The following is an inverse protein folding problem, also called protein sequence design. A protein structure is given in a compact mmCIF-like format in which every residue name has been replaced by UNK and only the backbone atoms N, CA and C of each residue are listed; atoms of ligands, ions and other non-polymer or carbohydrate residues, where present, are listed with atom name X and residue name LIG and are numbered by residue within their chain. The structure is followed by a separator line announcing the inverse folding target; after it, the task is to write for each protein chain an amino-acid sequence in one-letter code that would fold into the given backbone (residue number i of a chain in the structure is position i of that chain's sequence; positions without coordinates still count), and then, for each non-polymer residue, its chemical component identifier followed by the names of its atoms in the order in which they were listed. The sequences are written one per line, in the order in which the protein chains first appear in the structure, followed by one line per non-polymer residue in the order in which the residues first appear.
data_IF_661240417961
#
_entry.id   IF_661240417961
#
_cell.length_a   1.000
_cell.length_b   1.000
_cell.length_c   1.000
_cell.angle_alpha   90.00
_cell.angle_beta   90.00
_cell.angle_gamma   90.00
#
_symmetry.space_group_name_H-M   'P 1'
#
loop_
_entity.id
_entity.type
_entity.pdbx_description
1 polymer ?
#
# COMPACT_ATOMS: atom_id res chain seq x y z
N UNK A 1 14.59 -2.36 -24.64
CA UNK A 1 13.43 -1.56 -23.49
C UNK A 1 12.43 -1.65 -23.47
N UNK A 2 11.67 -2.58 -23.42
CA UNK A 2 10.01 -2.58 -24.11
C UNK A 2 9.47 -1.54 -23.31
N UNK A 3 8.75 -0.94 -24.33
CA UNK A 3 8.07 -0.04 -23.29
C UNK A 3 6.68 -0.90 -22.36
N UNK A 4 6.61 -0.93 -21.47
CA UNK A 4 6.28 -1.96 -20.27
C UNK A 4 4.74 -1.54 -20.31
N UNK A 5 3.36 -2.11 -20.88
CA UNK A 5 1.93 -1.98 -20.49
C UNK A 5 2.18 -1.87 -18.89
N UNK A 6 2.29 -0.57 -18.49
CA UNK A 6 1.45 -0.63 -16.88
C UNK A 6 0.04 -1.09 -16.52
N UNK A 7 -0.04 -1.54 -16.02
CA UNK A 7 -1.46 -1.82 -15.34
C UNK A 7 -2.85 -0.60 -15.28
N UNK A 8 -2.54 -0.01 -15.79
CA UNK A 8 -3.78 0.93 -15.87
C UNK A 8 -4.99 0.57 -15.48
N UNK A 9 -5.59 0.77 -14.03
CA UNK A 9 -6.68 0.68 -13.65
C UNK A 9 -7.54 1.96 -14.04
N UNK A 10 -8.69 1.45 -14.45
CA UNK A 10 -9.76 2.08 -14.84
C UNK A 10 -10.09 3.03 -13.43
N UNK A 11 -10.99 3.84 -13.84
CA UNK A 11 -11.83 4.65 -12.84
C UNK A 11 -12.67 4.41 -11.85
N UNK A 12 -13.13 2.77 -12.83
CA UNK A 12 -14.31 1.99 -11.46
C UNK A 12 -13.69 1.22 -10.38
N UNK A 13 -12.33 0.59 -11.26
CA UNK A 13 -11.20 -0.27 -10.13
C UNK A 13 -10.83 0.63 -9.46
N UNK A 14 -10.35 2.05 -9.58
CA UNK A 14 -9.87 2.69 -8.48
C UNK A 14 -10.87 3.39 -7.28
N UNK A 15 -11.94 3.54 -8.03
CA UNK A 15 -12.90 3.73 -6.65
C UNK A 15 -13.12 2.19 -5.94
N UNK A 16 -13.02 1.23 -6.65
CA UNK A 16 -13.30 -0.11 -5.73
C UNK A 16 -12.61 -0.25 -4.45
N UNK A 17 -10.98 -0.08 -5.16
CA UNK A 17 -10.18 0.02 -4.28
C UNK A 17 -10.42 0.89 -2.73
N UNK A 18 -10.56 1.96 -3.69
CA UNK A 18 -10.10 3.22 -2.40
C UNK A 18 -11.57 2.91 -1.48
N UNK A 19 -13.08 2.37 -2.40
CA UNK A 19 -13.81 2.13 -1.01
C UNK A 19 -13.76 1.17 -0.07
N UNK A 20 -13.33 0.20 -0.69
CA UNK A 20 -12.79 -1.20 -0.10
C UNK A 20 -11.51 -0.72 1.22
N UNK A 21 -10.70 -0.10 1.06
CA UNK A 21 -9.57 0.72 1.74
C UNK A 21 -10.31 1.84 3.00
N UNK A 22 -11.28 2.33 2.63
CA UNK A 22 -11.82 3.38 3.71
C UNK A 22 -12.81 2.19 4.31
N UNK A 23 -13.89 1.24 3.94
CA UNK A 23 -14.49 0.37 4.96
C UNK A 23 -13.50 -0.41 5.75
N UNK A 24 -12.45 -1.55 4.91
CA UNK A 24 -11.94 -1.95 5.87
C UNK A 24 -10.34 -1.00 6.90
N UNK A 25 -10.32 -0.46 6.52
CA UNK A 25 -9.82 0.63 7.65
C UNK A 25 -10.58 1.83 8.28
N UNK A 26 -11.85 1.95 9.12
CA UNK A 26 -12.67 2.92 9.44
C UNK A 26 -12.07 3.88 10.39
N UNK A 27 -11.06 3.48 11.03
CA UNK A 27 -10.20 4.06 11.73
C UNK A 27 -8.47 5.25 11.06
N UNK A 28 -8.80 4.94 9.71
CA UNK A 28 -7.55 6.20 9.44
C UNK A 28 -8.05 7.11 8.97
N UNK A 29 -7.23 7.72 9.48
CA UNK A 29 -7.30 9.19 9.37
C UNK A 29 -6.68 9.79 8.14
N UNK A 30 -6.95 11.30 7.43
CA UNK A 30 -6.51 11.56 6.32
C UNK A 30 -4.67 11.68 6.12
N UNK A 31 -3.91 11.38 7.59
CA UNK A 31 -3.07 10.95 6.97
C UNK A 31 -2.07 9.61 6.35
N UNK A 32 -3.17 8.45 6.94
CA UNK A 32 -3.02 7.33 6.48
C UNK A 32 -3.59 6.90 5.38
N UNK A 33 -4.59 7.87 4.98
CA UNK A 33 -5.08 7.73 3.53
C UNK A 33 -4.28 7.97 2.46
N UNK A 34 -3.34 9.42 2.95
CA UNK A 34 -2.57 10.04 2.02
C UNK A 34 -1.21 8.92 1.89
N UNK A 35 -0.32 8.33 3.12
CA UNK A 35 0.30 7.41 3.09
C UNK A 35 0.21 5.82 2.10
N UNK A 36 -0.83 5.58 2.35
CA UNK A 36 -1.38 4.48 1.48
C UNK A 36 -1.04 4.69 0.43
N UNK A 37 -1.54 5.94 0.05
CA UNK A 37 -2.03 6.14 -1.67
C UNK A 37 -0.35 6.19 -2.17
N UNK A 38 0.72 7.07 -1.58
CA UNK A 38 1.70 7.37 -1.56
C UNK A 38 2.43 6.10 -1.69
N UNK A 39 2.36 5.26 -1.03
CA UNK A 39 3.16 4.06 -0.90
C UNK A 39 3.23 3.12 -1.75
N UNK A 40 1.33 3.35 -2.48
CA UNK A 40 1.15 2.64 -3.53
C UNK A 40 1.74 3.31 -4.81
N UNK A 41 2.15 4.63 -4.64
CA UNK A 41 2.49 5.10 -6.49
C UNK A 41 4.09 4.76 -6.67
N UNK A 42 4.83 5.21 -5.03
CA UNK A 42 6.19 5.36 -4.81
C UNK A 42 6.89 4.85 -3.97
N UNK A 43 6.44 3.17 -4.03
CA UNK A 43 6.95 2.74 -2.64
C UNK A 43 7.26 3.05 -1.36
N UNK A 44 7.75 2.43 -0.58
CA UNK A 44 8.47 2.56 0.70
C UNK A 44 9.50 2.91 0.86
N UNK A 45 10.50 2.71 0.28
CA UNK A 45 11.83 2.97 0.33
C UNK A 45 12.71 4.22 -0.17
N UNK A 46 11.41 5.03 -1.04
CA UNK A 46 11.42 6.44 -1.22
C UNK A 46 11.46 7.29 -0.81
N UNK A 47 10.71 7.04 0.32
CA UNK A 47 10.74 7.48 1.95
C UNK A 47 12.07 7.54 2.45
N UNK A 48 12.39 6.47 2.56
CA UNK A 48 13.94 6.12 3.32
C UNK A 48 15.02 6.90 2.88
N UNK A 49 15.33 6.57 1.45
CA UNK A 49 16.62 7.17 0.60
C UNK A 49 16.07 8.84 0.72
N UNK A 50 14.86 9.40 0.44
CA UNK A 50 15.20 10.91 0.55
C UNK A 50 15.35 11.35 2.30
N UNK A 51 14.69 10.28 3.14
CA UNK A 51 15.03 10.67 4.45
C UNK A 51 16.36 10.80 4.65
N UNK A 52 17.24 9.89 4.80
CA UNK A 52 18.60 9.07 4.88
C UNK A 52 19.13 8.98 4.47
N UNK A 53 19.25 9.53 2.97
CA UNK A 53 20.15 9.50 1.68
C UNK A 53 20.90 7.81 1.13
N UNK A 54 20.69 7.48 1.60
CA UNK A 54 20.60 5.70 1.59
C UNK A 54 19.38 4.53 1.41
N UNK A 55 19.26 3.75 0.57
CA UNK A 55 18.35 2.54 0.45
C UNK A 55 18.76 2.09 2.02
N UNK A 56 17.77 1.49 2.94
CA UNK A 56 18.39 0.77 3.74
C UNK A 56 17.05 -0.49 3.75
N UNK A 57 17.64 -1.17 3.45
CA UNK A 57 17.14 -2.81 3.21
C UNK A 57 17.22 -3.55 4.64
N UNK A 58 16.16 -3.70 5.44
CA UNK A 58 16.42 -4.38 6.54
C UNK A 58 16.74 -6.35 6.80
N UNK A 59 17.65 -5.87 7.73
CA UNK A 59 18.51 -7.27 7.53
C UNK A 59 17.40 -8.34 7.79
N UNK A 60 18.07 -9.26 7.21
CA UNK A 60 16.90 -10.73 7.32
C UNK A 60 16.42 -10.73 9.63
N UNK A 61 18.19 -11.32 10.06
CA UNK A 61 17.76 -11.02 11.54
C UNK A 61 17.04 -10.26 11.65
N UNK A 62 16.79 -8.87 11.36
CA UNK A 62 15.96 -7.85 12.52
C UNK A 62 14.14 -8.13 11.61
N UNK A 63 14.13 -9.01 10.18
CA UNK A 63 12.73 -8.85 9.88
C UNK A 63 12.04 -10.57 10.77
N UNK A 64 13.44 -11.35 11.20
CA UNK A 64 12.94 -12.54 11.89
C UNK A 64 12.43 -12.15 13.93
N UNK A 65 13.40 -10.91 13.87
CA UNK A 65 13.11 -9.99 15.24
C UNK A 65 11.66 -9.82 15.41
N UNK A 66 11.31 -9.18 14.20
CA UNK A 66 9.80 -9.05 14.27
C UNK A 66 8.61 -9.78 14.14
N UNK A 67 8.77 -10.69 13.43
CA UNK A 67 7.87 -11.63 13.51
C UNK A 67 7.94 -12.61 15.00
N UNK A 68 9.17 -13.01 15.77
CA UNK A 68 9.14 -13.27 17.18
C UNK A 68 8.70 -11.94 18.11
N UNK A 69 8.23 -11.37 17.90
CA UNK A 69 8.24 -9.97 18.50
C UNK A 69 6.35 -10.27 18.66
N UNK A 70 5.37 -10.28 17.26
CA UNK A 70 4.62 -10.12 16.72
C UNK A 70 3.83 -11.78 17.83
N UNK A 71 4.36 -13.01 17.34
CA UNK A 71 4.48 -14.37 17.81
C UNK A 71 4.16 -14.15 19.35
N UNK A 72 4.74 -13.45 19.93
CA UNK A 72 4.85 -13.44 21.39
C UNK A 72 3.83 -12.82 22.05
N UNK A 73 3.25 -11.56 21.14
CA UNK A 73 2.36 -11.12 21.11
C UNK A 73 0.44 -11.38 20.72
N UNK A 74 0.63 -12.25 20.42
CA UNK A 74 -0.24 -13.52 19.77
C UNK A 74 -0.69 -12.62 18.31
N UNK A 75 -0.20 -11.67 17.41
CA UNK A 75 -0.71 -10.68 16.77
C UNK A 75 -0.12 -11.37 15.73
N UNK A 76 -1.10 -11.42 14.56
CA UNK A 76 -1.39 -12.10 13.52
C UNK A 76 -2.58 -11.30 12.34
N UNK A 77 -1.66 -10.92 11.37
CA UNK A 77 -2.71 -10.51 10.14
C UNK A 77 -3.54 -11.35 9.82
N UNK A 78 -4.81 -11.48 9.11
CA UNK A 78 -5.88 -12.47 8.13
C UNK A 78 -5.36 -12.40 7.18
N UNK A 79 -4.46 -11.21 6.40
CA UNK A 79 -4.23 -10.91 5.38
C UNK A 79 -2.50 -11.28 5.30
N UNK A 80 -1.89 -11.90 4.05
CA UNK A 80 -1.04 -12.12 3.78
C UNK A 80 -0.40 -11.19 2.83
N UNK A 81 -1.08 -9.96 2.50
CA UNK A 81 -1.06 -9.00 1.70
C UNK A 81 -2.57 -8.54 1.34
N UNK A 82 -2.09 -7.27 0.81
CA UNK A 82 -3.25 -5.54 0.63
C UNK A 82 -2.64 -4.90 -0.52
N UNK A 83 -3.85 -4.50 -1.31
CA UNK A 83 -3.23 -2.85 -2.59
C UNK A 83 -3.03 -2.03 -1.32
N UNK A 84 -1.64 -1.45 -1.99
CA UNK A 84 -1.47 0.08 -1.71
C UNK A 84 -1.86 0.59 -2.47
N UNK A 85 -2.28 1.91 -2.66
CA UNK A 85 -3.17 3.18 -3.76
C UNK A 85 -3.88 2.65 -4.89
N UNK A 86 -3.58 3.54 -5.62
CA UNK A 86 -4.36 3.08 -6.93
C UNK A 86 -3.71 3.28 -7.85
N UNK A 87 -2.58 2.63 -8.04
CA UNK A 87 -1.59 2.84 -9.30
C UNK A 87 -1.13 1.09 -9.39
N UNK A 88 -2.09 0.31 -8.40
CA UNK A 88 -1.72 -0.97 -8.45
C UNK A 88 -0.20 -1.15 -8.75
N UNK A 89 0.54 -0.60 -8.56
CA UNK A 89 2.00 -0.77 -8.49
C UNK A 89 2.86 -1.70 -7.24
N UNK A 90 2.43 -1.03 -6.32
CA UNK A 90 2.57 -2.16 -5.02
C UNK A 90 1.36 -2.66 -4.12
N UNK A 91 1.98 -3.67 -3.63
CA UNK A 91 1.39 -4.40 -2.26
C UNK A 91 1.97 -4.17 -0.87
N UNK A 92 1.26 -4.22 0.04
CA UNK A 92 1.96 -3.99 1.53
C UNK A 92 1.67 -5.33 1.74
N UNK A 93 2.67 -6.64 2.13
CA UNK A 93 2.53 -8.24 2.47
C UNK A 93 3.10 -8.34 3.86
N UNK A 94 2.13 -8.72 4.70
CA UNK A 94 2.07 -9.18 6.41
C UNK A 94 2.83 -9.85 6.70
N UNK A 95 4.41 -9.37 7.27
CA UNK A 95 5.64 -10.34 7.34
C UNK A 95 5.22 -11.90 7.86
N UNK A 96 4.52 -11.79 9.18
CA UNK A 96 4.17 -13.02 10.24
C UNK A 96 3.70 -13.74 9.52
N UNK A 97 2.36 -13.18 9.07
CA UNK A 97 1.14 -14.22 8.29
C UNK A 97 1.51 -15.02 6.78
N UNK A 98 2.91 -14.11 5.99
CA UNK A 98 3.78 -14.68 5.36
C UNK A 98 4.90 -16.22 5.74
N UNK A 99 5.19 -15.49 6.84
CA UNK A 99 5.95 -16.52 7.16
C UNK A 99 5.18 -17.90 7.47
N UNK A 100 3.88 -17.44 8.26
CA UNK A 100 3.18 -19.28 8.69
C UNK A 100 2.82 -19.72 7.23
N UNK A 101 2.88 -18.86 6.09
CA UNK A 101 2.67 -20.04 5.10
C UNK A 101 3.20 -20.73 4.46
N UNK A 102 4.79 -20.90 5.15
CA UNK A 102 5.95 -21.49 5.10
C UNK A 102 6.75 -20.96 4.23
N UNK A 103 6.48 -19.88 3.75
CA UNK A 103 7.13 -19.23 2.47
C UNK A 103 8.80 -18.29 3.50
N UNK A 104 9.84 -18.28 2.84
CA UNK A 104 11.09 -17.91 3.06
C UNK A 104 11.04 -16.42 3.07
N UNK A 105 11.24 -16.32 4.15
CA UNK A 105 11.56 -14.73 4.52
C UNK A 105 12.53 -14.31 3.69
N UNK A 106 13.48 -14.92 3.73
CA UNK A 106 14.77 -14.34 2.11
C UNK A 106 14.61 -13.82 1.34
N UNK A 107 13.31 -14.70 0.63
CA UNK A 107 13.17 -14.57 -0.47
C UNK A 107 12.42 -12.82 -0.30
N UNK A 108 11.78 -12.78 0.45
CA UNK A 108 10.99 -10.93 0.89
C UNK A 108 11.63 -10.64 1.00
N UNK A 109 13.14 -10.35 1.64
CA UNK A 109 13.91 -9.30 2.28
C UNK A 109 15.05 -9.16 0.57
N UNK A 110 15.16 -10.44 0.02
CA UNK A 110 16.08 -10.06 -1.71
C UNK A 110 15.10 -9.35 -2.44
N UNK A 111 13.74 -9.11 -2.40
CA UNK A 111 12.12 -8.84 -3.15
C UNK A 111 12.61 -7.13 -3.14
N UNK A 112 12.46 -6.76 -1.86
CA UNK A 112 12.84 -5.35 -1.43
C UNK A 112 14.35 -4.84 -2.00
N UNK A 113 15.50 -5.77 -2.13
CA UNK A 113 16.40 -5.33 -2.88
C UNK A 113 15.92 -4.76 -4.51
N UNK A 114 15.26 -6.06 -5.21
CA UNK A 114 14.78 -5.70 -6.39
C UNK A 114 13.76 -4.93 -6.49
N UNK A 115 13.06 -4.44 -5.81
CA UNK A 115 12.00 -3.35 -5.80
C UNK A 115 12.09 -1.51 -5.87
N UNK A 116 13.05 -1.25 -5.96
CA UNK A 116 14.01 -0.16 -6.21
C UNK A 116 12.31 1.15 -6.02
N UNK A 117 12.05 1.80 -5.38
CA UNK A 117 11.62 3.06 -5.44
C UNK A 117 11.08 3.27 -6.73
N UNK A 118 10.18 4.17 -7.36
CA UNK A 118 9.44 4.65 -8.52
C UNK A 118 9.64 5.64 -8.79
N UNK A 119 10.18 6.61 -9.79
CA UNK A 119 9.58 7.81 -10.14
C UNK A 119 9.05 8.33 -10.55
N UNK A 120 7.51 7.89 -9.68
CA UNK A 120 6.46 7.70 -10.27
C UNK A 120 5.99 9.35 -10.21
N UNK A 121 4.55 8.96 -11.51
CA UNK A 121 4.17 10.55 -11.95
C UNK A 121 3.61 11.24 -11.02
N UNK A 122 3.82 12.27 -10.63
CA UNK A 122 3.85 13.10 -9.56
C UNK A 122 2.28 13.82 -10.35
N UNK A 123 1.78 14.07 -11.36
CA UNK A 123 0.58 13.99 -11.84
C UNK A 123 -0.23 13.10 -11.56
N UNK A 124 -0.46 12.11 -11.92
CA UNK A 124 -1.38 11.16 -11.79
C UNK A 124 -1.56 10.89 -10.15
N UNK A 125 -0.31 10.74 -9.39
CA UNK A 125 -0.75 11.24 -7.39
C UNK A 125 -1.56 12.17 -7.53
N UNK A 126 -1.42 13.71 -8.01
CA UNK A 126 -2.22 14.96 -7.83
C UNK A 126 -3.67 14.54 -7.86
N UNK A 127 -3.89 13.27 -9.27
CA UNK A 127 -5.31 13.06 -9.88
C UNK A 127 -5.53 12.26 -8.62
N UNK A 128 -5.25 11.31 -8.52
CA UNK A 128 -5.88 10.00 -7.41
C UNK A 128 -5.87 10.72 -6.37
N UNK A 129 -5.30 12.01 -5.46
CA UNK A 129 -5.38 12.05 -4.49
C UNK A 129 -6.80 13.38 -4.35
N UNK A 130 -6.80 14.04 -5.61
CA UNK A 130 -8.30 14.37 -5.53
C UNK A 130 -9.61 13.34 -5.80
N UNK A 131 -9.42 12.15 -6.24
CA UNK A 131 -10.26 11.44 -5.94
C UNK A 131 -10.90 10.89 -4.92
N UNK A 132 -9.36 10.49 -4.05
CA UNK A 132 -9.42 10.15 -2.63
C UNK A 132 -10.21 11.39 -2.06
N UNK A 133 -9.80 12.02 -2.11
CA UNK A 133 -10.59 13.69 -1.25
C UNK A 133 -12.07 13.58 -1.35
N UNK A 134 -12.74 13.14 -2.60
CA UNK A 134 -14.00 13.15 -3.09
C UNK A 134 -14.68 12.30 -2.71
N UNK A 135 -13.91 10.34 -2.60
CA UNK A 135 -14.70 9.47 -2.36
C UNK A 135 -14.47 9.75 -0.26
N UNK A 136 -13.83 9.76 -0.25
CA UNK A 136 -13.77 9.78 1.26
C UNK A 136 -14.93 11.06 2.21
N UNK A 137 -15.08 11.59 1.39
CA UNK A 137 -15.37 12.66 1.81
C UNK A 137 -17.32 12.41 1.69
N UNK A 138 -17.63 11.35 1.01
CA UNK A 138 -18.51 10.79 0.59
C UNK A 138 -18.68 9.93 1.73
N UNK A 139 -18.39 8.79 1.83
CA UNK A 139 -17.81 8.04 3.03
C UNK A 139 -17.56 8.05 4.31
N UNK A 140 -16.83 9.18 4.48
CA UNK A 140 -16.50 9.81 5.76
C UNK A 140 -17.31 10.86 6.13
N UNK A 141 -18.23 10.83 6.80
CA UNK A 141 -19.16 12.45 7.16
C UNK A 141 -18.12 12.87 8.35
N UNK A 142 -17.84 12.84 9.23
CA UNK A 142 -17.27 13.36 10.22
C UNK A 142 -15.80 14.20 9.81
N UNK A 143 -15.23 13.72 8.26
CA UNK A 143 -14.20 14.41 8.05
C UNK A 143 -14.45 15.37 7.24
N UNK A 144 -14.10 16.71 7.34
CA UNK A 144 -14.46 17.81 6.14
C UNK A 144 -13.50 18.64 5.30
N UNK A 145 -13.91 18.97 4.56
CA UNK A 145 -13.01 19.60 3.28
C UNK A 145 -12.04 20.42 4.01
N UNK A 146 -12.11 20.72 5.31
CA UNK A 146 -10.76 21.79 5.84
C UNK A 146 -10.57 21.07 6.32
N UNK A 147 -10.37 19.59 7.18
CA UNK A 147 -9.64 19.04 7.43
C UNK A 147 -8.56 18.46 6.40
N UNK A 148 -8.83 18.46 4.81
CA UNK A 148 -8.08 18.05 4.14
C UNK A 148 -7.20 19.43 3.90
N UNK A 149 -7.99 20.45 3.50
CA UNK A 149 -7.24 21.93 3.74
C UNK A 149 -5.89 22.04 4.90
N UNK A 150 -6.28 21.55 5.97
CA UNK A 150 -5.52 21.72 7.31
C UNK A 150 -4.03 20.92 6.87
N UNK A 151 -4.51 19.59 6.30
CA UNK A 151 -3.52 18.67 6.30
C UNK A 151 -2.42 18.89 5.08
N UNK A 152 -3.27 19.19 4.05
CA UNK A 152 -2.33 19.40 3.18
C UNK A 152 -1.60 20.91 3.09
N UNK A 153 -1.60 21.84 4.02
CA UNK A 153 -0.87 22.92 4.61
C UNK A 153 0.36 22.67 5.70
N UNK A 154 0.04 21.61 6.34
CA UNK A 154 0.77 20.81 6.65
C UNK A 154 1.66 19.53 6.54
N UNK A 155 1.76 19.55 5.53
CA UNK A 155 2.72 18.58 4.63
C UNK A 155 2.43 19.25 2.96
N UNK A 156 3.67 20.12 2.85
CA UNK A 156 3.76 20.43 1.36
C UNK A 156 3.76 19.27 0.66
N UNK A 157 2.81 19.98 -0.27
CA UNK A 157 2.64 18.59 -1.68
C UNK A 157 3.64 18.02 -2.19
N UNK A 158 5.21 18.92 -1.88
CA UNK A 158 6.85 17.89 -2.56
C UNK A 158 7.12 17.52 -1.15
N UNK A 159 6.77 17.22 -0.24
CA UNK A 159 7.63 16.63 0.60
C UNK A 159 6.83 15.51 1.36
N UNK A 160 7.77 14.26 1.45
CA UNK A 160 7.78 12.77 1.65
C UNK A 160 6.43 12.85 2.70
N UNK A 161 6.28 11.78 2.81
CA UNK A 161 5.13 11.47 3.94
C UNK A 161 6.51 10.52 5.53
N UNK A 162 7.01 11.62 5.31
CA UNK A 162 7.81 11.20 6.86
C UNK A 162 6.80 10.74 8.20
N UNK A 163 6.06 10.61 7.92
CA UNK A 163 4.89 11.50 9.03
C UNK A 163 4.57 9.50 9.37
N UNK A 164 4.71 9.50 10.61
CA UNK A 164 4.29 8.25 11.34
C UNK A 164 2.43 7.66 10.83
N UNK A 165 2.39 6.63 11.05
CA UNK A 165 0.39 6.56 11.08
C UNK A 165 -0.16 7.26 12.25
N UNK A 166 -1.54 7.40 12.14
CA UNK A 166 -1.98 8.12 13.21
C UNK A 166 -1.84 6.85 14.81
N UNK A 167 -1.98 7.39 15.54
CA UNK A 167 -1.99 6.35 16.74
C UNK A 167 -3.10 5.56 16.83
N UNK A 168 -4.41 6.01 16.59
CA UNK A 168 -5.84 5.00 15.88
C UNK A 168 -5.11 4.20 14.84
N UNK A 169 -5.07 4.55 13.40
CA UNK A 169 -4.79 3.48 12.77
C UNK A 169 -3.37 2.39 13.06
N UNK A 170 -2.50 2.92 13.81
CA UNK A 170 -1.17 2.09 14.51
C UNK A 170 -1.84 1.33 15.43
N UNK A 171 -3.22 1.40 16.07
CA UNK A 171 -3.37 0.03 17.04
C UNK A 171 -4.06 -0.76 16.74
N UNK A 172 -5.08 -0.23 15.50
CA UNK A 172 -5.55 -1.53 14.63
C UNK A 172 -4.99 -2.13 13.66
N UNK A 173 -3.90 -1.64 13.05
CA UNK A 173 -2.57 -2.40 11.97
C UNK A 173 -1.27 -2.39 13.22
N UNK A 174 -1.10 -3.38 14.05
CA UNK A 174 0.16 -2.92 14.70
C UNK A 174 1.13 -4.29 13.83
N UNK A 175 0.48 -4.57 12.90
CA UNK A 175 1.18 -5.65 12.21
C UNK A 175 2.71 -5.17 11.32
N UNK A 176 3.60 -6.15 11.49
CA UNK A 176 4.78 -6.26 10.48
C UNK A 176 4.68 -6.21 8.97
N UNK A 177 4.56 -5.40 8.55
CA UNK A 177 4.78 -5.54 7.10
C UNK A 177 6.09 -5.08 6.26
N UNK A 178 5.56 -5.37 5.05
CA UNK A 178 7.03 -4.77 3.81
C UNK A 178 6.27 -4.13 2.53
N UNK A 179 6.52 -3.29 1.97
CA UNK A 179 5.68 -2.74 0.61
C UNK A 179 6.82 -3.13 -0.75
N UNK A 180 6.40 -3.95 -1.32
CA UNK A 180 7.24 -4.49 -2.64
C UNK A 180 6.48 -4.66 -3.61
N UNK A 181 6.86 -4.08 -5.18
CA UNK A 181 6.12 -4.25 -6.49
C UNK A 181 5.50 -5.49 -6.35
N UNK A 182 3.92 -4.91 -6.45
CA UNK A 182 3.24 -5.93 -7.61
C UNK A 182 3.36 -6.95 -8.36
N UNK A 183 3.86 -6.53 -9.17
CA UNK A 183 4.38 -7.21 -10.29
C UNK A 183 5.33 -8.20 -9.51
N UNK A 184 6.22 -8.00 -9.66
CA UNK A 184 7.56 -8.21 -8.44
C UNK A 184 6.78 -9.72 -8.02
N UNK A 185 6.18 -9.04 -6.73
CA UNK A 185 5.77 -9.95 -5.81
C UNK A 185 4.94 -11.60 -6.44
N UNK A 186 3.59 -11.08 -7.38
CA UNK A 186 3.47 -11.84 -7.69
C UNK A 186 4.21 -12.97 -9.13
N UNK A 187 5.29 -12.27 -9.66
CA UNK A 187 5.91 -12.83 -10.35
C UNK A 187 7.13 -13.90 -9.75
N UNK A 188 7.17 -14.00 -8.20
CA UNK A 188 8.11 -14.45 -7.50
C UNK A 188 6.99 -15.92 -6.45
N UNK A 189 5.68 -15.33 -6.07
CA UNK A 189 4.42 -15.86 -5.29
C UNK A 189 3.29 -15.92 -5.92
N UNK A 190 3.26 -16.77 -7.37
CA UNK A 190 1.87 -16.55 -7.89
C UNK A 190 0.82 -17.10 -7.54
N UNK A 191 1.07 -18.15 -6.53
CA UNK A 191 0.28 -18.45 -6.02
C UNK A 191 -0.75 -17.70 -4.86
N UNK A 192 -0.15 -16.51 -4.87
CA UNK A 192 -0.76 -15.29 -3.98
C UNK A 192 -1.38 -14.30 -5.08
N UNK A 193 -1.53 -14.45 -5.93
CA UNK A 193 -2.01 -13.72 -6.99
C UNK A 193 -3.77 -13.84 -7.22
N UNK A 194 -4.32 -12.71 -6.65
CA UNK A 194 -5.69 -13.03 -6.73
C UNK A 194 -6.14 -11.59 -7.84
N UNK A 195 -6.17 -11.82 -8.96
CA UNK A 195 -6.79 -10.61 -10.39
C UNK A 195 -7.79 -9.88 -9.37
N UNK A 196 -8.81 -10.77 -9.18
CA UNK A 196 -10.03 -10.31 -8.38
C UNK A 196 -10.71 -8.96 -7.66
N UNK A 197 -8.65 -8.80 -6.75
CA UNK A 197 -8.60 -8.22 -6.28
C UNK A 197 -8.38 -5.81 -6.88
N UNK A 198 -7.91 -6.36 -7.54
CA UNK A 198 -7.69 -5.41 -9.17
C UNK A 198 -8.43 -5.18 -10.02
N UNK A 199 -9.15 -6.12 -10.24
CA UNK A 199 -10.25 -5.93 -11.40
C UNK A 199 -11.23 -6.76 -11.34
N UNK A 200 -12.00 -6.14 -10.45
CA UNK A 200 -13.41 -7.32 -9.75
C UNK A 200 -14.08 -6.71 -10.38
N UNK A 201 -14.18 -6.37 -11.62
CA UNK A 201 -15.16 -6.20 -12.69
C UNK A 201 -14.92 -7.04 -14.30
N UNK A 202 -13.75 -7.78 -14.61
CA UNK A 202 -13.17 -8.76 -15.54
C UNK A 202 -14.31 -9.88 -15.74
N UNK A 203 -14.86 -10.14 -14.64
CA UNK A 203 -15.94 -11.54 -14.65
C UNK A 203 -17.33 -10.97 -15.21
N UNK A 204 -17.53 -9.90 -15.82
CA UNK A 204 -18.41 -9.06 -16.28
C UNK A 204 -19.21 -9.41 -18.04
N UNK A 205 -17.93 -9.60 -18.79
CA UNK A 205 -18.15 -9.79 -19.93
C UNK A 205 -18.51 -10.94 -20.52
N UNK A 206 -19.74 -11.67 -20.53
CA UNK A 206 -20.07 -12.95 -20.94
C UNK A 206 -21.31 -13.13 -20.54
N UNK A 207 -22.66 -12.52 -20.24
CA UNK A 207 -23.88 -12.85 -20.05
C UNK A 207 -24.80 -12.80 -20.95
N UNK A 208 -24.20 -12.46 -22.23
CA UNK A 208 -25.82 -12.17 -23.58
C UNK A 208 -24.96 -13.20 -24.55
N UNK A 209 -25.31 -13.83 -24.83
CA UNK A 209 -25.23 -14.82 -26.13
C UNK A 209 -26.36 -15.70 -25.82
#
# INVERSE_FOLDING_TARGET
MQTERESILTQKEKLFLLTKFVEDHPEAEIQDFYKWLYYGEFGMEESTLLMTGRQSIPELHVVLSEIKKEESETLESELIWEPMGLAARFVKVYVTKYYHTDCPVKRLVNLLERSPAFRGARMSFKLDWNLLKETVLELRPELSRRDFINFEERINFHQLPAMPYTDGYAVKNPFAYRVVSQKLFFDYFPEFEDNSVFHPFSGNESIIG
#
